data_IF_470772338683
#
_entry.id   IF_470772338683
#
_cell.length_a   1.000
_cell.length_b   1.000
_cell.length_c   1.000
_cell.angle_alpha   90.00
_cell.angle_beta   90.00
_cell.angle_gamma   90.00
#
_symmetry.space_group_name_H-M   'P 1'
#
loop_
_entity.id
_entity.type
_entity.pdbx_description
1 polymer ?
#
# COMPACT_ATOMS: atom_id res chain seq x y z
N UNK A 1 -3.86 8.20 4.45
CA UNK A 1 -3.79 9.25 3.70
C UNK A 1 -2.03 9.12 3.23
N UNK A 2 -1.55 9.73 1.86
CA UNK A 2 0.13 9.41 1.37
C UNK A 2 0.50 10.80 0.71
N UNK A 3 1.43 11.09 0.93
CA UNK A 3 1.77 12.42 -0.12
C UNK A 3 3.05 11.75 -0.72
N UNK A 4 2.90 11.99 -2.25
CA UNK A 4 3.26 12.09 -3.03
C UNK A 4 4.30 13.41 -3.78
N UNK A 5 5.42 13.08 -4.48
CA UNK A 5 6.31 14.04 -5.23
C UNK A 5 7.30 13.04 -6.04
N UNK A 6 7.91 13.88 -6.86
CA UNK A 6 8.77 13.33 -8.03
C UNK A 6 9.83 12.71 -7.29
N UNK A 7 10.59 12.24 -7.21
CA UNK A 7 11.86 11.95 -6.49
C UNK A 7 12.97 12.98 -6.32
N UNK A 8 12.98 13.39 -7.21
CA UNK A 8 13.68 14.94 -7.68
C UNK A 8 13.44 15.92 -6.65
N UNK A 9 12.04 16.23 -6.39
CA UNK A 9 11.56 17.13 -5.81
C UNK A 9 11.06 16.56 -3.92
N UNK A 10 12.06 15.42 -3.88
CA UNK A 10 11.89 14.79 -2.66
C UNK A 10 13.54 14.50 -2.16
N UNK A 11 13.98 14.74 -3.07
CA UNK A 11 15.25 14.76 -2.93
C UNK A 11 15.84 16.18 -2.59
N UNK A 12 15.85 16.99 -3.40
CA UNK A 12 15.50 18.57 -3.36
C UNK A 12 15.68 19.44 -2.12
N UNK A 13 13.82 18.54 -1.13
CA UNK A 13 13.37 19.53 -0.25
C UNK A 13 13.72 18.48 1.46
N UNK A 14 15.05 17.55 0.91
CA UNK A 14 15.25 17.08 1.78
C UNK A 14 14.42 15.73 2.61
N UNK A 15 13.09 15.36 2.14
CA UNK A 15 12.38 14.34 2.33
C UNK A 15 12.67 13.10 2.48
N UNK A 16 12.13 12.27 3.19
CA UNK A 16 12.32 11.04 3.57
C UNK A 16 11.07 10.39 2.36
N UNK A 17 12.13 9.59 1.47
CA UNK A 17 11.07 8.23 0.77
C UNK A 17 11.07 7.42 1.37
N UNK A 18 9.77 6.90 1.44
CA UNK A 18 9.57 5.72 1.74
C UNK A 18 9.97 4.48 0.81
N UNK A 19 9.05 4.81 0.05
CA UNK A 19 8.76 3.79 -1.29
C UNK A 19 8.67 4.66 -2.48
N UNK A 20 9.21 4.34 -3.91
CA UNK A 20 9.19 4.85 -4.98
C UNK A 20 8.23 4.09 -5.73
N UNK A 21 7.00 4.99 -6.55
CA UNK A 21 6.23 4.39 -7.66
C UNK A 21 7.15 4.06 -9.10
N UNK A 22 7.61 2.91 -9.21
CA UNK A 22 8.29 3.06 -10.60
C UNK A 22 7.18 2.84 -11.55
N UNK A 23 6.31 2.18 -11.69
CA UNK A 23 5.34 2.14 -12.82
C UNK A 23 3.76 1.97 -12.21
N UNK A 24 2.74 2.35 -12.90
CA UNK A 24 1.17 2.07 -12.14
C UNK A 24 0.61 2.15 -13.56
N UNK A 25 -0.25 1.21 -14.05
CA UNK A 25 -1.20 1.29 -15.09
C UNK A 25 -2.86 1.29 -14.62
N UNK A 26 -3.55 1.70 -15.34
CA UNK A 26 -5.32 1.70 -14.91
C UNK A 26 -5.72 1.26 -16.18
N UNK A 27 -6.58 0.32 -16.17
CA UNK A 27 -7.66 -0.01 -17.10
C UNK A 27 -8.96 -0.11 -16.93
N UNK A 28 -9.96 -1.17 -17.97
CA UNK A 28 -11.10 -1.53 -17.63
C UNK A 28 -11.58 -3.02 -18.04
N UNK A 29 -12.20 -4.00 -17.66
CA UNK A 29 -12.51 -5.09 -17.96
C UNK A 29 -13.58 -4.89 -18.95
N UNK A 30 -14.40 -3.57 -19.16
CA UNK A 30 -14.85 -3.49 -20.42
C UNK A 30 -16.23 -5.09 -20.21
N UNK A 31 -16.48 -5.14 -21.64
CA UNK A 31 -18.00 -6.36 -21.67
C UNK A 31 -17.59 -7.26 -21.25
N UNK A 32 -17.98 -8.20 -19.83
CA UNK A 32 -17.87 -9.17 -19.35
C UNK A 32 -19.48 -9.50 -19.14
N UNK A 33 -18.97 -10.98 -18.52
CA UNK A 33 -20.50 -12.04 -18.54
C UNK A 33 -21.66 -11.22 -17.32
N UNK A 34 -20.93 -10.54 -16.43
CA UNK A 34 -21.69 -9.91 -15.78
C UNK A 34 -20.72 -8.62 -15.04
N UNK A 35 -21.16 -7.89 -14.59
CA UNK A 35 -20.77 -6.03 -14.33
C UNK A 35 -19.37 -6.52 -13.80
N UNK A 36 -19.57 -7.27 -12.14
CA UNK A 36 -18.72 -8.16 -11.56
C UNK A 36 -17.97 -8.96 -11.87
N UNK A 37 -17.99 -9.49 -12.93
CA UNK A 37 -17.18 -10.65 -13.63
C UNK A 37 -15.74 -10.41 -14.49
N UNK A 38 -14.79 -10.70 -13.71
CA UNK A 38 -13.24 -10.08 -13.90
C UNK A 38 -13.01 -10.36 -15.44
N UNK A 39 -12.01 -9.45 -15.84
CA UNK A 39 -11.44 -9.96 -17.06
C UNK A 39 -9.93 -9.84 -17.26
N UNK A 40 -9.64 -11.51 -17.81
CA UNK A 40 -8.45 -11.72 -17.18
C UNK A 40 -7.91 -11.54 -18.49
N UNK A 41 -8.01 -11.46 -19.91
CA UNK A 41 -7.04 -10.61 -20.00
C UNK A 41 -6.98 -8.72 -19.87
N UNK A 42 -7.99 -8.55 -19.46
CA UNK A 42 -7.90 -6.99 -19.41
C UNK A 42 -6.71 -7.01 -17.66
N UNK A 43 -6.54 -8.09 -17.17
CA UNK A 43 -5.83 -7.81 -15.78
C UNK A 43 -4.32 -8.61 -15.98
N UNK A 44 -4.19 -8.98 -17.33
CA UNK A 44 -3.10 -9.35 -17.65
C UNK A 44 -2.13 -7.70 -18.43
N UNK A 45 -3.33 -7.35 -19.27
CA UNK A 45 -2.89 -6.09 -19.99
C UNK A 45 -2.27 -4.43 -18.99
N UNK A 46 -2.72 -4.56 -17.83
CA UNK A 46 -2.24 -4.00 -17.01
C UNK A 46 -1.72 -4.03 -15.90
N UNK A 47 -1.22 -5.43 -15.65
CA UNK A 47 -0.05 -6.17 -15.01
C UNK A 47 1.07 -5.55 -15.99
N UNK A 48 0.84 -6.07 -17.11
CA UNK A 48 1.94 -6.17 -18.36
C UNK A 48 2.33 -4.62 -18.60
N UNK A 49 1.54 -3.56 -18.30
CA UNK A 49 1.63 -2.24 -18.31
C UNK A 49 2.68 -1.43 -17.42
N UNK A 50 2.36 -1.78 -16.47
CA UNK A 50 3.01 -0.98 -15.29
C UNK A 50 3.78 -1.73 -15.37
N UNK A 51 4.65 -3.27 -15.51
CA UNK A 51 5.92 -3.68 -15.58
C UNK A 51 6.66 -2.93 -16.45
N UNK A 52 6.29 -2.88 -17.89
CA UNK A 52 6.78 -2.36 -18.59
C UNK A 52 7.04 -0.68 -18.63
N UNK A 53 6.54 0.01 -17.61
CA UNK A 53 6.31 1.91 -17.40
C UNK A 53 7.37 1.35 -16.11
N UNK A 54 7.59 0.29 -15.22
CA UNK A 54 8.62 0.09 -14.35
C UNK A 54 10.12 -0.43 -14.74
N UNK A 55 10.09 -0.35 -16.29
CA UNK A 55 11.22 -0.50 -16.66
C UNK A 55 12.15 -1.74 -15.85
N UNK A 56 11.69 -2.26 -14.89
CA UNK A 56 11.81 -3.60 -14.17
C UNK A 56 11.59 -5.10 -14.80
N UNK A 57 12.50 -5.90 -14.42
CA UNK A 57 12.06 -7.25 -15.22
C UNK A 57 10.76 -7.85 -13.61
N UNK A 58 10.11 -8.76 -14.49
CA UNK A 58 9.28 -9.62 -13.71
C UNK A 58 9.88 -10.45 -12.64
N UNK A 59 10.45 -11.20 -12.73
CA UNK A 59 11.68 -12.19 -11.66
C UNK A 59 12.45 -10.84 -10.13
N UNK A 60 12.37 -9.46 -10.54
CA UNK A 60 12.80 -8.94 -9.97
C UNK A 60 11.97 -8.33 -8.48
N UNK A 61 10.68 -8.82 -9.10
CA UNK A 61 9.13 -8.58 -8.05
C UNK A 61 9.42 -9.94 -7.39
N UNK A 62 9.48 -9.34 -5.36
CA UNK A 62 9.84 -10.51 -4.80
C UNK A 62 8.54 -10.72 -3.95
N UNK A 63 7.48 -9.39 -3.87
CA UNK A 63 6.24 -9.66 -3.35
C UNK A 63 4.80 -8.99 -4.24
N UNK A 64 3.64 -9.47 -3.76
CA UNK A 64 2.26 -8.81 -4.71
C UNK A 64 1.11 -8.88 -3.65
N UNK A 65 0.96 -7.91 -3.34
CA UNK A 65 0.24 -7.50 -2.49
C UNK A 65 -1.09 -7.90 -3.30
N UNK A 66 -2.07 -8.84 -3.54
CA UNK A 66 -2.98 -9.50 -4.08
C UNK A 66 -4.15 -8.65 -4.21
N UNK A 67 -5.54 -8.37 -4.80
CA UNK A 67 -6.89 -8.14 -4.74
C UNK A 67 -7.44 -8.90 -3.71
N UNK A 68 -7.21 -10.34 -3.96
CA UNK A 68 -7.67 -11.38 -3.00
C UNK A 68 -8.86 -11.05 -2.61
N UNK A 69 -10.11 -11.50 -3.55
CA UNK A 69 -11.24 -11.38 -3.37
C UNK A 69 -11.89 -12.27 -2.28
N UNK A 70 -11.21 -13.14 -1.83
CA UNK A 70 -11.17 -14.66 -1.29
C UNK A 70 -12.58 -15.51 -1.52
N UNK A 71 -13.24 -15.14 -3.15
CA UNK A 71 -13.75 -16.00 -3.86
C UNK A 71 -13.19 -16.97 -4.99
N UNK A 72 -13.51 -17.67 -5.54
CA UNK A 72 -12.87 -19.03 -5.78
C UNK A 72 -12.26 -19.11 -7.55
N UNK A 73 -13.13 -18.47 -7.73
CA UNK A 73 -12.81 -17.37 -9.18
C UNK A 73 -12.28 -16.47 -9.48
N UNK A 74 -12.71 -16.03 -8.74
CA UNK A 74 -11.21 -14.43 -9.03
C UNK A 74 -10.20 -14.60 -8.67
N UNK A 75 -10.17 -15.24 -7.37
CA UNK A 75 -8.69 -15.19 -7.14
C UNK A 75 -8.42 -16.07 -7.32
N UNK A 76 -8.90 -17.60 -8.50
CA UNK A 76 -8.15 -18.27 -9.19
C UNK A 76 -7.17 -17.84 -10.74
N UNK A 77 -8.20 -16.40 -10.94
CA UNK A 77 -8.35 -15.98 -12.14
C UNK A 77 -7.01 -14.96 -11.54
N UNK A 78 -6.98 -14.51 -11.59
CA UNK A 78 -5.68 -13.14 -10.21
C UNK A 78 -4.43 -13.87 -10.22
N UNK A 79 -4.42 -15.12 -9.64
CA UNK A 79 -3.20 -16.02 -9.79
C UNK A 79 -2.66 -16.41 -11.09
N UNK A 80 -3.67 -16.85 -11.69
CA UNK A 80 -3.27 -17.18 -13.28
C UNK A 80 -2.40 -16.12 -14.30
N UNK A 81 -3.02 -15.03 -13.90
CA UNK A 81 -2.54 -13.54 -14.28
C UNK A 81 -1.37 -13.24 -14.01
N UNK A 82 -0.76 -13.18 -12.63
CA UNK A 82 0.27 -13.21 -11.54
C UNK A 82 1.59 -14.01 -12.65
N UNK A 83 0.92 -15.41 -12.50
CA UNK A 83 1.75 -16.14 -12.97
C UNK A 83 2.62 -16.07 -14.30
N UNK A 84 1.04 -15.77 -15.21
CA UNK A 84 1.61 -15.26 -17.03
C UNK A 84 2.24 -14.07 -17.38
N UNK A 85 2.31 -13.23 -16.04
CA UNK A 85 3.36 -12.06 -16.14
C UNK A 85 4.58 -12.17 -15.34
N UNK A 86 4.33 -12.34 -14.30
CA UNK A 86 5.73 -12.36 -13.49
C UNK A 86 6.53 -14.02 -13.49
N UNK A 87 6.17 -15.01 -14.01
CA UNK A 87 6.49 -16.30 -13.25
C UNK A 87 6.16 -17.27 -14.49
N UNK A 88 5.86 -16.70 -16.05
CA UNK A 88 5.97 -17.62 -16.85
C UNK A 88 6.94 -18.96 -17.38
N UNK A 89 8.01 -18.65 -17.25
CA UNK A 89 9.00 -19.75 -17.61
C UNK A 89 10.00 -19.53 -16.36
N UNK A 90 9.65 -18.72 -15.02
CA UNK A 90 10.33 -18.66 -13.98
C UNK A 90 10.10 -19.21 -12.97
N UNK A 91 10.99 -20.25 -12.25
CA UNK A 91 10.58 -20.32 -10.84
C UNK A 91 11.06 -19.80 -9.36
N UNK A 92 11.55 -18.56 -9.59
CA UNK A 92 12.33 -17.54 -8.67
C UNK A 92 10.82 -17.49 -7.71
N UNK A 93 11.35 -17.51 -6.72
CA UNK A 93 10.11 -17.18 -5.29
C UNK A 93 9.37 -15.63 -5.84
N UNK A 94 8.25 -16.14 -5.40
CA UNK A 94 7.05 -14.94 -5.39
C UNK A 94 6.10 -15.17 -3.95
N UNK A 95 6.57 -14.41 -3.26
CA UNK A 95 5.48 -14.13 -2.06
C UNK A 95 4.44 -13.72 -2.77
N UNK A 96 3.31 -13.64 -2.17
CA UNK A 96 1.76 -13.45 -2.12
C UNK A 96 0.93 -12.92 -0.84
N UNK A 97 0.62 -11.65 -0.88
CA UNK A 97 -0.07 -11.78 0.22
C UNK A 97 -1.76 -10.88 0.65
N UNK A 98 -2.37 -10.28 0.97
CA UNK A 98 -3.64 -9.63 1.11
C UNK A 98 -3.58 -8.69 2.45
N UNK A 99 -3.98 -7.40 2.40
CA UNK A 99 -4.27 -7.07 4.02
C UNK A 99 -5.87 -7.95 4.29
N UNK A 100 -6.83 -7.99 3.53
CA UNK A 100 -7.97 -8.14 3.73
C UNK A 100 -8.38 -9.21 4.80
N UNK A 101 -7.45 -9.97 5.34
CA UNK A 101 -7.58 -10.98 6.20
C UNK A 101 -7.50 -10.34 7.75
N UNK A 102 -6.66 -9.77 7.47
CA UNK A 102 -6.65 -8.54 9.01
C UNK A 102 -7.75 -7.57 8.96
N UNK A 103 -8.06 -6.71 7.97
CA UNK A 103 -9.20 -5.61 8.37
C UNK A 103 -10.12 -5.53 7.80
N UNK A 104 -10.81 -6.67 7.27
CA UNK A 104 -11.69 -7.18 5.98
C UNK A 104 -11.90 -6.22 4.64
N UNK A 105 -12.52 -6.02 4.02
CA UNK A 105 -12.47 -5.63 2.48
C UNK A 105 -13.00 -3.93 2.42
N UNK A 106 -12.18 -2.81 2.67
CA UNK A 106 -12.50 -1.81 3.20
C UNK A 106 -12.94 -0.87 1.47
N UNK A 107 -13.17 -1.55 0.81
CA UNK A 107 -14.24 -0.74 -0.03
C UNK A 107 -13.03 0.22 -1.35
N UNK A 108 -13.44 1.28 -1.03
CA UNK A 108 -13.14 2.37 -1.73
C UNK A 108 -11.43 2.78 -0.98
N UNK A 109 -11.39 2.37 -0.09
CA UNK A 109 -9.49 2.75 0.63
C UNK A 109 -8.94 1.32 0.45
N UNK A 110 -9.41 0.53 -0.19
CA UNK A 110 -8.06 -0.88 -0.15
C UNK A 110 -6.76 -0.73 -1.04
N UNK A 111 -7.07 0.09 -2.20
CA UNK A 111 -5.88 0.48 -2.66
C UNK A 111 -5.00 1.12 -1.50
N UNK A 112 -5.45 2.02 -1.00
CA UNK A 112 -4.24 2.94 -0.02
C UNK A 112 -4.25 2.06 1.10
N UNK A 113 -4.99 1.10 1.39
CA UNK A 113 -4.47 0.56 2.72
C UNK A 113 -3.73 -0.91 2.29
N UNK A 114 -3.65 -1.10 1.08
CA UNK A 114 -2.73 -2.35 0.41
C UNK A 114 -1.40 -1.29 0.29
N UNK A 115 -1.55 -0.18 0.05
CA UNK A 115 -0.37 0.82 -0.52
C UNK A 115 0.56 0.95 0.98
N UNK A 116 -0.06 1.34 1.89
CA UNK A 116 0.19 1.70 2.94
C UNK A 116 1.08 0.42 3.39
N UNK A 117 0.65 -0.65 4.02
CA UNK A 117 1.19 -2.29 3.97
C UNK A 117 2.47 -2.41 3.27
N UNK A 118 2.34 -2.53 1.98
CA UNK A 118 3.87 -2.85 1.11
C UNK A 118 5.01 -1.71 1.37
N UNK A 119 4.07 -0.59 1.00
CA UNK A 119 5.29 1.15 1.60
C UNK A 119 6.08 0.56 3.30
N UNK A 120 5.42 0.17 4.21
CA UNK A 120 5.87 -0.50 5.46
C UNK A 120 6.73 -1.20 5.18
N UNK A 121 6.41 -2.38 4.44
CA UNK A 121 7.02 -3.85 4.17
C UNK A 121 8.57 -3.36 3.76
N UNK A 122 8.45 -3.05 2.92
CA UNK A 122 9.63 -2.23 2.03
C UNK A 122 10.41 -1.13 3.01
N UNK A 123 9.88 -0.59 3.60
CA UNK A 123 10.58 0.87 4.43
C UNK A 123 11.33 -0.14 5.97
N UNK A 124 10.93 -0.72 6.30
CA UNK A 124 10.76 -1.76 7.61
C UNK A 124 11.50 -3.37 7.00
N UNK A 125 11.96 -3.37 5.61
CA UNK A 125 12.67 -4.55 5.27
C UNK A 125 11.95 -5.47 5.43
N UNK A 126 10.96 -6.20 5.77
CA UNK A 126 10.37 -7.27 6.21
C UNK A 126 9.13 -7.50 5.68
N UNK A 127 8.35 -8.67 5.76
CA UNK A 127 7.38 -9.11 5.52
C UNK A 127 6.56 -9.63 6.23
N UNK A 128 5.28 -9.50 6.35
CA UNK A 128 4.26 -9.84 7.21
C UNK A 128 3.65 -11.06 7.28
N UNK A 129 3.02 -11.88 8.07
CA UNK A 129 2.39 -13.00 7.81
C UNK A 129 1.28 -12.90 6.94
N UNK A 130 0.74 -13.79 6.37
CA UNK A 130 -0.32 -13.23 5.51
C UNK A 130 -1.37 -14.66 6.42
N UNK A 131 -2.60 -14.39 6.80
CA UNK A 131 -3.50 -14.98 7.89
C UNK A 131 -4.79 -15.76 7.29
N UNK A 132 -4.51 -16.03 5.56
CA UNK A 132 -5.57 -16.82 5.12
C UNK A 132 -4.71 -18.01 4.18
N UNK A 133 -5.69 -18.66 3.75
CA UNK A 133 -5.15 -19.91 2.87
C UNK A 133 -4.52 -20.73 3.50
N UNK A 134 -5.04 -21.50 4.33
CA UNK A 134 -3.88 -22.65 4.87
C UNK A 134 -4.42 -24.04 4.53
N UNK A 135 -5.84 -23.57 3.73
CA UNK A 135 -6.05 -24.84 2.78
C UNK A 135 -5.70 -24.86 1.43
N UNK A 136 -5.64 -25.99 1.06
CA UNK A 136 -5.45 -26.31 -0.49
C UNK A 136 -6.19 -25.34 -1.34
N UNK A 137 -5.99 -24.96 -2.36
CA UNK A 137 -6.75 -24.28 -3.17
C UNK A 137 -7.51 -25.03 -4.32
N UNK A 138 -8.87 -25.69 -3.99
CA UNK A 138 -9.35 -26.75 -4.95
C UNK A 138 -8.83 -26.39 -6.74
N UNK A 139 -8.39 -25.14 -7.41
CA UNK A 139 -8.15 -25.34 -8.85
C UNK A 139 -7.13 -24.33 -9.35
N UNK A 140 -5.85 -24.54 -7.97
CA UNK A 140 -4.52 -23.79 -8.14
C UNK A 140 -3.65 -24.53 -7.83
N UNK A 141 -2.25 -25.03 -8.02
CA UNK A 141 -1.80 -26.06 -7.22
C UNK A 141 -0.51 -25.40 -6.69
N UNK A 142 -0.49 -24.55 -5.71
CA UNK A 142 0.19 -23.59 -5.03
C UNK A 142 1.61 -23.95 -4.70
N UNK A 143 1.77 -25.34 -4.87
CA UNK A 143 2.61 -26.07 -4.29
C UNK A 143 3.74 -26.27 -5.44
N UNK A 144 2.92 -26.37 -6.69
CA UNK A 144 3.51 -26.31 -7.66
C UNK A 144 3.94 -25.66 -8.74
N UNK A 145 3.55 -24.26 -7.63
CA UNK A 145 4.32 -23.03 -8.25
C UNK A 145 5.08 -22.34 -7.37
N UNK A 146 6.14 -21.22 -8.13
CA UNK A 146 6.51 -20.45 -7.36
C UNK A 146 5.92 -19.48 -6.34
N UNK A 147 4.47 -19.35 -6.33
CA UNK A 147 4.08 -18.66 -5.36
C UNK A 147 3.98 -19.22 -4.23
N UNK A 148 4.26 -18.25 -2.85
CA UNK A 148 3.91 -18.93 -1.55
C UNK A 148 3.42 -17.84 -0.57
N UNK A 149 3.05 -18.14 0.31
CA UNK A 149 2.38 -17.21 1.72
C UNK A 149 3.48 -16.97 3.15
N UNK A 150 3.53 -16.07 3.15
CA UNK A 150 4.36 -15.80 4.37
C UNK A 150 3.52 -16.38 5.42
N UNK A 151 4.44 -17.06 6.15
CA UNK A 151 3.20 -17.41 7.92
C UNK A 151 4.18 -16.94 9.11
N UNK A 152 5.24 -16.16 8.67
CA UNK A 152 5.99 -15.65 10.12
C UNK A 152 6.30 -14.51 9.70
N UNK A 153 6.42 -13.42 10.09
CA UNK A 153 7.13 -12.28 10.23
C UNK A 153 8.62 -12.36 9.75
N UNK A 154 9.03 -12.01 8.82
CA UNK A 154 10.45 -12.44 7.83
C UNK A 154 10.87 -11.41 7.28
N UNK A 155 12.77 -10.81 7.81
CA UNK A 155 13.04 -10.09 6.70
C UNK A 155 13.11 -10.27 5.42
N UNK A 156 13.18 -8.64 5.02
CA UNK A 156 13.20 -9.12 3.43
C UNK A 156 14.62 -9.06 2.63
N UNK A 157 15.27 -10.37 2.52
CA UNK A 157 16.32 -10.15 1.69
C UNK A 157 16.85 -10.09 0.47
N UNK A 158 17.01 -9.02 0.30
CA UNK A 158 17.14 -8.32 -1.27
C UNK A 158 17.53 -6.75 -1.11
N UNK A 159 18.65 -6.78 -2.00
CA UNK A 159 19.69 -5.37 -1.97
C UNK A 159 18.59 -4.08 -2.62
N UNK A 160 17.65 -4.67 -3.66
CA UNK A 160 16.67 -3.88 -3.64
C UNK A 160 15.29 -4.48 -3.65
N UNK A 161 14.56 -4.17 -3.35
CA UNK A 161 13.35 -4.88 -2.83
C UNK A 161 11.94 -4.07 -3.52
N UNK A 162 11.40 -5.15 -4.76
CA UNK A 162 10.46 -4.68 -5.77
C UNK A 162 9.16 -5.41 -5.18
N UNK A 163 7.91 -4.56 -4.91
CA UNK A 163 6.86 -5.15 -4.65
C UNK A 163 5.82 -4.68 -5.65
N UNK A 164 4.99 -5.23 -6.05
CA UNK A 164 3.46 -5.03 -6.61
C UNK A 164 2.52 -4.49 -5.94
N UNK A 165 0.93 -4.27 -6.34
CA UNK A 165 -0.04 -3.91 -5.65
C UNK A 165 -0.88 -3.85 -6.78
N UNK A 166 -1.87 -5.21 -6.85
CA UNK A 166 -3.75 -4.98 -7.43
C UNK A 166 -4.65 -4.73 -6.71
N UNK A 167 -5.55 -4.15 -7.26
CA UNK A 167 -6.64 -3.63 -6.73
C UNK A 167 -7.60 -3.25 -7.99
N UNK A 168 -8.74 -4.28 -7.84
CA UNK A 168 -9.67 -4.71 -9.01
C UNK A 168 -11.06 -4.69 -8.54
N UNK A 169 -11.66 -2.87 -8.38
CA UNK A 169 -13.33 -3.01 -8.43
C UNK A 169 -14.19 -4.11 -9.04
N UNK A 170 -15.17 -3.67 -8.70
CA UNK A 170 -15.98 -4.62 -8.74
C UNK A 170 -16.68 -4.20 -10.18
N UNK A 171 -16.94 -3.01 -10.31
CA UNK A 171 -16.74 -2.24 -11.85
C UNK A 171 -15.66 -2.25 -12.83
N UNK A 172 -14.91 -3.28 -12.54
CA UNK A 172 -13.67 -3.90 -13.57
C UNK A 172 -12.97 -2.89 -13.66
N UNK A 173 -12.82 -1.66 -13.21
CA UNK A 173 -11.44 -0.85 -12.98
C UNK A 173 -10.36 -1.70 -12.52
N UNK A 174 -9.52 -1.79 -12.96
CA UNK A 174 -7.86 -2.08 -12.57
C UNK A 174 -6.86 -1.57 -12.28
N UNK A 175 -6.35 -1.21 -11.77
CA UNK A 175 -5.20 -0.32 -11.25
C UNK A 175 -4.08 -1.95 -10.83
N UNK A 176 -3.06 -1.85 -10.92
CA UNK A 176 -1.55 -2.23 -10.73
C UNK A 176 -0.63 -0.78 -10.42
N UNK A 177 0.19 -1.32 -9.58
CA UNK A 177 1.14 -0.78 -8.99
C UNK A 177 2.78 -1.02 -8.74
N UNK A 178 3.47 -0.88 -9.63
CA UNK A 178 5.16 -1.46 -8.73
C UNK A 178 5.94 -0.33 -8.14
N UNK A 179 6.32 -0.95 -7.20
CA UNK A 179 7.01 -0.36 -5.99
C UNK A 179 8.70 -0.35 -6.07
N UNK A 180 9.30 0.36 -5.40
CA UNK A 180 10.90 0.01 -4.92
C UNK A 180 11.05 0.65 -3.49
N UNK A 181 11.44 0.06 -2.44
CA UNK A 181 12.23 0.39 -1.68
C UNK A 181 13.04 1.78 -2.24
N UNK A 182 12.50 2.44 -0.98
CA UNK A 182 12.80 4.13 -1.01
C UNK A 182 14.24 4.20 -0.57
N UNK A 183 14.90 3.24 0.40
CA UNK A 183 16.52 3.26 0.86
C UNK A 183 17.23 3.62 -0.41
N UNK A 184 17.36 2.61 -1.94
CA UNK A 184 17.99 2.97 -2.80
C UNK A 184 17.80 4.43 -3.53
N UNK A 185 17.45 5.37 -3.38
CA UNK A 185 17.24 6.91 -3.52
C UNK A 185 17.77 7.37 -2.93
N UNK A 186 18.28 7.16 -0.94
CA UNK A 186 18.48 7.89 -0.11
C UNK A 186 19.74 8.24 0.19
N UNK A 187 20.81 7.93 -0.42
CA UNK A 187 22.35 8.22 -0.08
C UNK A 187 22.50 9.80 0.34
N UNK A 188 21.78 10.17 -0.41
CA UNK A 188 22.48 11.89 -0.34
C UNK A 188 21.08 12.61 0.22
N UNK A 189 20.82 12.27 0.90
CA UNK A 189 19.40 13.15 1.80
C UNK A 189 20.10 14.48 3.10
N UNK A 190 19.78 15.77 2.63
CA UNK A 190 20.16 16.49 3.72
C UNK A 190 19.65 16.37 4.88
N UNK A 191 18.57 15.89 4.75
CA UNK A 191 17.43 15.69 6.00
C UNK A 191 16.35 17.53 5.96
N UNK A 192 15.50 17.13 6.47
CA UNK A 192 14.33 18.33 6.78
C UNK A 192 14.29 18.42 8.36
N UNK A 193 14.22 20.20 8.59
CA UNK A 193 14.91 20.31 9.77
C UNK A 193 13.10 20.52 9.88
N UNK A 194 12.56 20.15 11.52
CA UNK A 194 10.62 20.24 11.62
C UNK A 194 10.49 21.83 11.48
N UNK A 195 9.15 22.04 10.49
CA UNK A 195 8.93 23.37 11.10
C UNK A 195 8.42 24.47 12.09
N UNK A 196 8.35 25.42 12.66
CA UNK A 196 8.43 25.42 14.02
C UNK A 196 6.83 25.28 14.09
N UNK A 197 6.41 25.00 15.47
CA UNK A 197 5.12 24.83 15.74
C UNK A 197 4.09 25.91 15.34
N UNK A 198 3.08 25.47 14.66
CA UNK A 198 1.98 26.56 13.71
C UNK A 198 1.61 27.48 15.52
N UNK A 199 1.74 28.88 15.02
CA UNK A 199 1.61 29.44 16.36
C UNK A 199 -0.19 29.64 16.45
N UNK A 200 -0.55 28.64 17.06
CA UNK A 200 -2.17 28.68 17.36
C UNK A 200 -2.55 30.00 18.25
N UNK A 201 -3.92 30.61 17.86
CA UNK A 201 -4.25 31.49 18.34
C UNK A 201 -5.29 30.92 19.30
N UNK A 202 -4.92 30.25 20.28
CA UNK A 202 -5.88 29.48 21.32
C UNK A 202 -6.58 30.31 21.78
N UNK A 203 -7.67 30.04 21.38
CA UNK A 203 -8.71 30.98 22.03
C UNK A 203 -9.49 29.91 23.24
N UNK A 204 -9.41 30.61 24.34
CA UNK A 204 -9.94 29.59 25.43
C UNK A 204 -11.47 29.52 25.48
N UNK A 205 -11.94 28.53 25.35
CA UNK A 205 -13.36 28.15 25.62
C UNK A 205 -13.84 28.08 26.60
N UNK A 206 -15.16 28.67 27.27
CA UNK A 206 -15.99 28.14 28.10
C UNK A 206 -17.39 27.87 27.67
N UNK A 207 -18.05 27.23 28.34
CA UNK A 207 -19.55 26.51 28.68
C UNK A 207 -20.36 27.47 28.31
N UNK A 208 -21.37 27.62 27.73
CA UNK A 208 -22.43 28.48 28.00
C UNK A 208 -23.34 27.87 28.74
N UNK A 209 -23.80 28.24 29.74
CA UNK A 209 -24.88 27.80 31.07
C UNK A 209 -25.85 27.21 30.71
N UNK A 210 -26.14 28.65 29.74
CA UNK A 210 -27.95 28.75 29.26
C UNK A 210 -27.72 27.80 28.00
N UNK A 211 -26.56 28.06 27.36
CA UNK A 211 -27.26 27.27 25.96
C UNK A 211 -27.09 25.60 25.60
N UNK A 212 -25.57 25.69 26.68
CA UNK A 212 -25.14 24.27 26.36
C UNK A 212 -24.06 24.13 25.38
N UNK A 213 -23.65 25.23 25.00
CA UNK A 213 -22.73 25.10 23.60
C UNK A 213 -21.07 25.80 24.35
N UNK A 214 -20.11 25.28 23.68
CA UNK A 214 -19.30 25.73 23.74
C UNK A 214 -18.73 26.82 23.06
N UNK A 215 -18.57 27.43 23.37
CA UNK A 215 -18.30 29.43 22.89
C UNK A 215 -16.71 30.08 23.13
N UNK A 216 -16.30 30.81 22.55
CA UNK A 216 -14.73 31.25 22.82
C UNK A 216 -15.35 32.60 24.57
N UNK A 217 -14.13 32.61 25.33
CA UNK A 217 -14.33 33.21 26.31
C UNK A 217 -13.36 34.38 25.61
N UNK A 218 -14.02 35.51 26.32
CA UNK A 218 -13.26 36.92 25.72
C UNK A 218 -12.81 37.54 26.82
N UNK A 219 -13.05 36.76 28.24
CA UNK A 219 -12.18 37.12 29.36
C UNK A 219 -11.57 36.12 30.19
N UNK A 220 -10.50 34.93 29.74
CA UNK A 220 -9.87 33.97 30.40
C UNK A 220 -9.19 34.40 31.34
N UNK A 221 -8.91 33.27 32.46
CA UNK A 221 -8.32 33.70 33.19
C UNK A 221 -6.75 33.55 33.10
N UNK A 222 -5.72 34.18 33.36
CA UNK A 222 -4.47 34.30 33.24
C UNK A 222 -4.17 33.22 33.86
N UNK A 223 -4.25 31.98 32.35
CA UNK A 223 -3.52 30.38 32.75
C UNK A 223 -2.03 30.16 32.44
N UNK A 224 -0.94 29.82 32.62
CA UNK A 224 -0.16 29.91 32.26
C UNK A 224 0.20 28.56 31.46
N UNK A 225 1.06 29.02 30.46
CA UNK A 225 0.96 27.45 28.86
C UNK A 225 1.04 26.34 29.40
N UNK A 226 0.16 25.14 29.89
CA UNK A 226 0.16 24.14 30.26
C UNK A 226 0.80 23.52 29.32
N UNK A 227 1.96 22.89 29.20
CA UNK A 227 2.90 22.14 28.04
C UNK A 227 1.80 21.22 27.75
N UNK A 228 1.60 20.68 26.50
CA UNK A 228 0.97 19.82 25.46
C UNK A 228 0.91 18.38 25.92
N UNK A 229 0.31 17.60 25.77
CA UNK A 229 0.33 15.91 26.16
C UNK A 229 1.00 15.62 25.44
N UNK A 230 1.53 15.68 24.31
CA UNK A 230 2.86 14.68 23.16
C UNK A 230 4.56 14.74 24.16
N UNK A 231 4.52 16.57 25.19
CA UNK A 231 5.33 16.57 25.89
C UNK A 231 5.76 15.60 27.64
N UNK A 232 4.62 14.63 27.42
CA UNK A 232 4.72 14.47 28.52
C UNK A 232 4.78 12.88 28.32
N UNK A 233 4.89 12.13 27.26
CA UNK A 233 5.38 10.60 27.16
C UNK A 233 6.63 10.93 26.36
N UNK A 234 7.27 10.10 27.52
CA UNK A 234 8.74 9.57 27.24
C UNK A 234 9.05 7.97 26.48
#
# INVERSE_FOLDING_TARGET
MVLLKTVEQALADGDRIYAVIQGIAVNNDGRTAGPAAPNLQAQREVLGEALAKSAKKAEDITYIEVNGSGTEVTDLLELKTIQSIYRDDSEVPLALGSIKPNIGHPLSAEGIAGLIKVVLMLHYERIVPFLSGQQPMAHFDLQASPFYFEREAATWERKSRLAALNCFADGGTNVHVILEDGAAWSEDRKGRDPLPDPAWARLPMRQDAERGLTIPDENPPSVEPQLIFWERFD
#
